data_IF_130074145430
#
_entry.id   IF_130074145430
#
_cell.length_a   1.000
_cell.length_b   1.000
_cell.length_c   1.000
_cell.angle_alpha   90.00
_cell.angle_beta   90.00
_cell.angle_gamma   90.00
#
_symmetry.space_group_name_H-M   'P 1'
#
loop_
_entity.id
_entity.type
_entity.pdbx_description
1 polymer ?
#
# COMPACT_ATOMS: atom_id res chain seq x y z
N UNK A 1 -11.39 -8.71 -8.96
CA UNK A 1 -10.03 -8.54 -9.24
C UNK A 1 -9.86 -9.00 -10.58
N UNK A 2 -9.11 -8.17 -11.50
CA UNK A 2 -8.58 -8.85 -12.78
C UNK A 2 -7.53 -9.27 -12.77
N UNK A 3 -7.59 -10.92 -14.19
CA UNK A 3 -6.72 -11.34 -13.74
C UNK A 3 -5.60 -11.27 -14.21
N UNK A 4 -5.60 -10.77 -15.80
CA UNK A 4 -4.68 -9.77 -16.36
C UNK A 4 -4.13 -8.77 -15.39
N UNK A 5 -4.26 -8.08 -14.32
CA UNK A 5 -3.43 -7.24 -13.70
C UNK A 5 -2.49 -8.38 -12.93
N UNK A 6 -3.21 -9.20 -12.25
CA UNK A 6 -2.40 -10.21 -11.66
C UNK A 6 -1.51 -10.77 -12.05
N UNK A 7 -1.85 -11.29 -13.28
CA UNK A 7 -0.64 -11.79 -13.59
C UNK A 7 0.61 -11.05 -14.13
N UNK A 8 -0.13 -9.62 -14.92
CA UNK A 8 1.26 -8.66 -15.12
C UNK A 8 1.99 -8.08 -13.62
N UNK A 9 1.59 -7.92 -12.48
CA UNK A 9 2.11 -7.86 -11.32
C UNK A 9 2.76 -9.03 -11.05
N UNK A 10 2.62 -10.11 -11.59
CA UNK A 10 3.37 -11.46 -10.89
C UNK A 10 4.24 -11.39 -11.46
N UNK A 11 4.59 -11.00 -12.95
CA UNK A 11 5.41 -11.58 -14.24
C UNK A 11 6.37 -10.38 -13.45
N UNK A 12 6.11 -8.86 -13.49
CA UNK A 12 6.65 -7.56 -13.09
C UNK A 12 7.52 -7.61 -11.92
N UNK A 13 6.93 -8.74 -10.93
CA UNK A 13 7.35 -8.86 -9.31
C UNK A 13 8.18 -10.17 -9.19
N UNK A 14 8.28 -10.90 -10.04
CA UNK A 14 8.99 -11.99 -9.81
C UNK A 14 10.47 -12.15 -9.54
N UNK A 15 11.32 -12.85 -8.77
CA UNK A 15 12.65 -12.29 -8.92
C UNK A 15 13.29 -13.61 -8.91
N UNK A 16 13.43 -14.07 -10.32
CA UNK A 16 13.85 -15.52 -10.03
C UNK A 16 15.41 -16.40 -9.36
N UNK A 17 16.25 -15.13 -9.22
CA UNK A 17 17.17 -14.85 -8.43
C UNK A 17 17.03 -15.63 -6.71
N UNK A 18 16.07 -14.52 -6.24
CA UNK A 18 15.68 -14.73 -5.33
C UNK A 18 14.40 -15.70 -5.15
N UNK A 19 14.03 -16.52 -5.98
CA UNK A 19 12.86 -17.49 -5.69
C UNK A 19 11.68 -17.18 -4.97
N UNK A 20 11.65 -15.89 -5.40
CA UNK A 20 10.30 -15.20 -4.95
C UNK A 20 9.43 -14.03 -5.49
N UNK A 21 8.74 -13.18 -5.07
CA UNK A 21 8.25 -11.81 -5.71
C UNK A 21 8.70 -10.97 -4.91
N UNK A 22 9.17 -9.99 -4.85
CA UNK A 22 9.78 -9.07 -4.46
C UNK A 22 8.43 -7.95 -4.16
N UNK A 23 8.07 -7.39 -2.64
CA UNK A 23 7.08 -6.24 -2.55
C UNK A 23 7.37 -4.76 -3.49
N UNK A 24 5.87 -4.38 -4.22
CA UNK A 24 5.99 -3.29 -4.98
C UNK A 24 6.86 -1.98 -4.11
N UNK A 25 6.66 -1.80 -3.03
CA UNK A 25 7.05 -0.36 -2.23
C UNK A 25 8.21 -0.63 -1.87
N UNK A 26 8.34 -1.97 -1.58
CA UNK A 26 9.64 -1.35 -0.34
C UNK A 26 10.79 -2.98 -1.29
N UNK A 27 10.33 -3.68 -2.35
CA UNK A 27 11.77 -4.37 -3.08
C UNK A 27 11.87 -5.78 -1.93
N UNK A 28 11.78 -6.13 -0.63
CA UNK A 28 11.99 -7.22 0.27
C UNK A 28 11.42 -8.36 -0.51
N UNK A 29 11.80 -9.51 -0.28
CA UNK A 29 11.16 -10.64 -0.98
C UNK A 29 10.21 -11.31 -0.11
N UNK A 30 8.90 -11.73 -0.56
CA UNK A 30 7.48 -12.19 -0.16
C UNK A 30 8.31 -13.69 0.07
N UNK A 31 6.80 -13.96 1.46
CA UNK A 31 6.83 -15.17 1.71
C UNK A 31 5.48 -15.59 1.39
N UNK A 32 4.76 -17.01 1.31
CA UNK A 32 4.35 -17.88 1.61
C UNK A 32 3.53 -17.86 3.16
N UNK A 33 4.41 -17.76 3.93
CA UNK A 33 3.93 -18.24 5.41
C UNK A 33 3.10 -17.47 5.66
N UNK A 34 2.00 -17.64 6.27
CA UNK A 34 0.95 -17.53 7.11
C UNK A 34 1.08 -16.19 7.59
N UNK A 35 0.66 -15.08 8.12
CA UNK A 35 0.64 -14.64 9.54
C UNK A 35 2.02 -13.67 9.42
N UNK A 36 3.23 -14.27 8.36
CA UNK A 36 4.82 -13.28 8.69
C UNK A 36 4.00 -11.69 8.07
N UNK A 37 5.07 -10.77 8.83
CA UNK A 37 4.74 -9.74 7.94
C UNK A 37 5.18 -9.46 6.60
N UNK A 38 6.19 -10.06 6.03
CA UNK A 38 5.98 -10.22 4.73
C UNK A 38 5.29 -11.54 4.19
N UNK A 39 4.32 -11.58 4.46
CA UNK A 39 3.30 -12.70 3.22
C UNK A 39 2.72 -11.93 2.21
N UNK A 40 2.76 -12.22 1.61
CA UNK A 40 2.17 -11.98 0.00
C UNK A 40 0.72 -11.69 0.32
N UNK A 41 0.19 -10.16 0.06
CA UNK A 41 -0.74 -9.64 -0.24
C UNK A 41 -1.11 -9.21 -1.78
N UNK A 42 -2.51 -9.09 -1.94
CA UNK A 42 -2.93 -8.25 -3.05
C UNK A 42 -3.22 -7.14 -2.70
N UNK A 43 -2.77 -6.15 -3.40
CA UNK A 43 -3.11 -4.06 -3.00
C UNK A 43 -3.46 -3.70 -4.04
N UNK A 44 -4.72 -2.87 -3.95
CA UNK A 44 -5.09 -1.70 -5.42
C UNK A 44 -4.43 -0.79 -4.71
N UNK A 45 -3.81 -0.26 -5.88
CA UNK A 45 -2.74 1.18 -5.92
C UNK A 45 -3.75 2.24 -5.64
N UNK A 46 -5.17 2.17 -6.25
CA UNK A 46 -5.97 3.16 -5.70
C UNK A 46 -7.51 1.97 -5.50
N UNK A 47 -7.91 2.10 -3.93
CA UNK A 47 -8.73 1.52 -3.74
C UNK A 47 -10.00 1.70 -4.43
N UNK A 48 -10.24 2.77 -5.29
CA UNK A 48 -11.41 3.21 -6.03
C UNK A 48 -11.17 2.70 -7.40
N UNK A 49 -10.17 1.69 -7.69
CA UNK A 49 -10.09 1.46 -9.25
C UNK A 49 -9.35 0.20 -8.92
N UNK A 50 -10.14 -0.68 -9.30
CA UNK A 50 -8.97 -2.24 -9.33
C UNK A 50 -8.35 -2.45 -10.78
N UNK A 51 -8.23 -1.47 -11.68
CA UNK A 51 -7.25 -1.88 -12.77
C UNK A 51 -5.95 -2.37 -12.19
N UNK A 52 -5.41 -1.71 -11.76
CA UNK A 52 -3.93 -1.74 -10.90
C UNK A 52 -3.92 -2.66 -9.43
N UNK A 53 -3.37 -3.76 -9.77
CA UNK A 53 -3.30 -4.42 -8.07
C UNK A 53 -1.61 -4.94 -8.34
N UNK A 54 -1.06 -4.70 -7.39
CA UNK A 54 0.38 -5.02 -7.22
C UNK A 54 0.30 -6.52 -5.52
N UNK A 55 1.68 -6.75 -5.72
CA UNK A 55 2.21 -7.74 -4.67
C UNK A 55 2.75 -6.72 -3.68
N UNK A 56 2.15 -6.83 -2.56
CA UNK A 56 3.21 -6.02 -1.17
C UNK A 56 2.96 -6.91 0.04
N UNK A 57 3.75 -6.70 0.85
CA UNK A 57 4.38 -7.38 2.01
C UNK A 57 2.64 -7.27 3.13
N UNK A 58 2.63 -8.18 3.88
CA UNK A 58 1.15 -7.92 5.00
C UNK A 58 1.31 -6.46 5.38
N UNK A 59 2.60 -5.81 5.89
CA UNK A 59 2.69 -5.31 7.37
C UNK A 59 2.76 -3.80 6.18
N UNK A 60 2.84 -3.75 5.10
CA UNK A 60 3.07 -2.50 4.21
C UNK A 60 1.34 -2.35 3.66
N UNK A 61 0.97 -3.48 2.98
CA UNK A 61 -0.84 -3.46 3.12
C UNK A 61 -1.43 -3.18 4.59
N UNK A 62 -1.20 -3.05 5.24
CA UNK A 62 -1.83 -2.61 6.73
C UNK A 62 -1.22 -1.18 6.70
N UNK A 63 -0.06 -0.37 6.61
CA UNK A 63 -0.08 0.74 6.62
C UNK A 63 -0.83 1.57 5.44
N UNK A 64 -0.31 1.06 4.97
CA UNK A 64 -1.04 1.61 3.20
C UNK A 64 -3.10 2.40 3.65
N UNK A 65 -3.54 0.41 4.08
CA UNK A 65 -4.79 0.95 4.32
C UNK A 65 -5.54 0.86 3.17
N UNK A 66 -6.93 2.24 2.82
CA UNK A 66 -7.68 2.42 1.81
C UNK A 66 -6.72 3.53 1.19
N UNK A 67 -5.64 4.12 1.14
CA UNK A 67 -5.00 4.99 1.23
C UNK A 67 -4.61 4.99 -0.77
N UNK A 68 -4.62 5.58 -1.36
CA UNK A 68 -4.26 5.27 -2.99
C UNK A 68 -2.26 5.65 -2.81
N UNK A 69 -1.56 5.13 -3.76
CA UNK A 69 -0.46 4.65 -3.54
C UNK A 69 -0.03 6.32 -3.57
N UNK A 70 -0.54 6.97 -3.99
CA UNK A 70 0.45 8.60 -3.72
C UNK A 70 0.20 9.55 -2.72
N UNK A 71 -0.78 9.47 -2.16
CA UNK A 71 -1.19 9.59 -0.50
C UNK A 71 -0.39 8.56 0.33
N UNK A 72 -0.23 7.56 -0.18
CA UNK A 72 0.13 6.94 1.04
C UNK A 72 2.01 7.42 0.84
N UNK A 73 2.54 7.15 -0.03
CA UNK A 73 4.16 7.87 -0.41
C UNK A 73 4.27 9.15 0.54
N UNK A 74 2.99 9.74 0.33
CA UNK A 74 3.11 11.53 0.67
C UNK A 74 3.39 11.36 2.45
N UNK A 75 2.12 10.33 3.00
CA UNK A 75 2.72 10.46 4.23
C UNK A 75 3.41 9.75 4.58
N UNK A 76 3.98 8.43 4.71
CA UNK A 76 5.36 8.31 4.92
C UNK A 76 6.36 9.10 4.83
N UNK A 77 6.40 9.84 3.70
CA UNK A 77 7.46 11.13 3.61
C UNK A 77 7.44 12.00 4.76
N UNK A 78 6.21 12.18 5.12
CA UNK A 78 5.94 13.27 5.82
C UNK A 78 6.50 13.12 7.00
N UNK A 79 6.21 11.92 7.66
CA UNK A 79 6.36 10.91 9.16
C UNK A 79 7.85 11.14 8.81
N UNK A 80 8.44 10.56 8.07
CA UNK A 80 9.74 10.73 8.13
C UNK A 80 10.68 11.81 8.21
N UNK A 81 9.67 13.02 7.52
CA UNK A 81 10.62 14.36 7.75
C UNK A 81 10.18 15.17 9.33
N UNK A 82 9.38 14.43 9.35
CA UNK A 82 8.42 15.03 10.90
C UNK A 82 9.90 14.20 12.47
N UNK A 83 10.37 13.09 12.44
CA UNK A 83 10.81 12.29 13.17
C UNK A 83 12.54 12.58 12.66
N UNK A 84 13.13 13.25 11.88
CA UNK A 84 13.90 13.48 11.41
C UNK A 84 14.10 15.03 12.10
N UNK A 85 13.39 15.96 12.08
CA UNK A 85 12.99 17.45 12.44
C UNK A 85 12.06 17.20 13.69
N UNK A 86 11.91 16.71 14.97
CA UNK A 86 10.55 16.78 15.71
C UNK A 86 10.41 18.07 15.87
N UNK A 87 11.11 19.27 16.07
CA UNK A 87 10.94 20.86 16.21
C UNK A 87 9.98 21.72 15.02
N UNK A 88 10.50 20.69 14.73
CA UNK A 88 9.23 21.50 13.38
C UNK A 88 7.83 20.67 13.41
N UNK A 89 6.69 21.32 12.82
CA UNK A 89 5.62 20.77 12.79
C UNK A 89 5.38 19.78 11.34
N UNK A 90 4.67 19.08 12.34
CA UNK A 90 4.14 17.99 10.69
C UNK A 90 3.47 18.63 9.62
N UNK A 91 3.25 18.60 8.71
CA UNK A 91 3.28 19.20 7.09
C UNK A 91 2.12 18.37 7.07
N UNK A 92 0.81 19.04 7.08
CA UNK A 92 -0.76 18.53 7.44
C UNK A 92 -1.10 18.56 6.21
N UNK A 93 -0.45 19.24 4.76
CA UNK A 93 -0.93 18.77 3.34
C UNK A 93 -0.51 17.46 2.94
N UNK A 94 0.34 16.92 3.69
CA UNK A 94 0.27 15.33 3.62
C UNK A 94 -0.83 14.51 4.16
N UNK A 95 -1.51 15.00 5.22
CA UNK A 95 -2.68 14.11 5.62
C UNK A 95 -3.56 14.07 4.81
N UNK A 96 -3.93 13.39 4.65
CA UNK A 96 -5.39 12.30 3.52
C UNK A 96 -6.59 12.86 3.92
N UNK A 97 -7.40 13.25 3.19
CA UNK A 97 -8.59 13.67 3.72
C UNK A 97 -9.58 11.71 3.87
N UNK A 98 -10.25 11.91 4.64
CA UNK A 98 -10.79 10.83 5.26
C UNK A 98 -11.62 9.99 3.92
N UNK A 99 -11.94 8.82 3.84
CA UNK A 99 -12.32 8.41 3.02
C UNK A 99 -13.98 8.65 2.24
N UNK A 100 -14.12 8.47 1.08
CA UNK A 100 -15.30 9.14 0.52
C UNK A 100 -16.30 7.64 1.43
N UNK A 101 -17.31 8.36 2.15
CA UNK A 101 -18.40 7.83 2.99
C UNK A 101 -19.21 7.56 2.28
N UNK A 102 -20.10 7.12 1.91
CA UNK A 102 -21.44 7.44 1.22
C UNK A 102 -22.10 8.38 2.61
N UNK A 103 -23.01 9.04 1.95
CA UNK A 103 -23.61 9.98 3.16
C UNK A 103 -24.46 9.16 4.29
N UNK A 104 -24.37 9.58 5.78
CA UNK A 104 -24.66 8.68 6.46
C UNK A 104 -26.45 8.87 5.96
N UNK A 105 -27.27 7.63 6.57
CA UNK A 105 -28.27 7.38 6.69
C UNK A 105 -28.84 7.98 7.28
N UNK A 106 -29.96 8.56 6.76
CA UNK A 106 -30.88 9.70 7.31
C UNK A 106 -31.49 9.02 8.93
N UNK A 107 -31.33 9.83 9.83
CA UNK A 107 -32.03 9.18 11.56
C UNK A 107 -33.66 9.20 10.88
N UNK A 108 -33.43 7.02 11.38
CA UNK A 108 -35.12 6.96 11.17
C UNK A 108 -35.94 7.56 12.19
#
# INVERSE_FOLDING_TARGET
MNTDARLCAMREQWDPEADAFRCYFTGIALTEEPGDRRSITWEHLDPRDGSRVVLAAALINRMKADLTEEQFRGMVKALADHFEHPEEPFDETAWPPGPARPEPSPPA
#
